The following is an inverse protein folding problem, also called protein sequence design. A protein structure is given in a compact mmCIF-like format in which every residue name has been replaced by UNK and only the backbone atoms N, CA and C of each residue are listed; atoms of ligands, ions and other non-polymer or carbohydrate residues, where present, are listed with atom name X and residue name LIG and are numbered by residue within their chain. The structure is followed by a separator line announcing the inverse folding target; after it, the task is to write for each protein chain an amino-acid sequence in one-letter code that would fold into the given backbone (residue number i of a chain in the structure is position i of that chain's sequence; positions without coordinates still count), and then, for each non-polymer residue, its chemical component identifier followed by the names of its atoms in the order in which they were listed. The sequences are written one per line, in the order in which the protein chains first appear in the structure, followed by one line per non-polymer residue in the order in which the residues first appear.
data_IF_121657679698
#
_entry.id   IF_121657679698
#
_cell.length_a   1.000
_cell.length_b   1.000
_cell.length_c   1.000
_cell.angle_alpha   90.00
_cell.angle_beta   90.00
_cell.angle_gamma   90.00
#
_symmetry.space_group_name_H-M   'P 1'
#
loop_
_entity.id
_entity.type
_entity.pdbx_description
1 polymer ?
#
# COMPACT_ATOMS: atom_id res chain seq x y z
N UNK A 1 44.75 26.74 -0.92
CA UNK A 1 43.64 25.91 0.01
C UNK A 1 42.73 25.61 -0.94
N UNK A 2 42.50 24.15 -1.39
CA UNK A 2 41.43 23.90 -2.14
C UNK A 2 40.23 23.35 -0.87
N UNK A 3 39.08 23.74 -1.09
CA UNK A 3 37.51 23.46 -0.26
C UNK A 3 37.55 22.28 -1.32
N UNK A 4 37.37 21.20 -0.20
CA UNK A 4 37.24 19.59 -0.56
C UNK A 4 35.97 19.64 0.90
N UNK A 5 35.05 20.25 0.62
CA UNK A 5 34.09 19.78 1.50
C UNK A 5 33.24 19.02 0.46
N UNK A 6 32.45 17.86 0.74
CA UNK A 6 30.97 17.17 0.47
C UNK A 6 30.30 18.25 -0.48
N UNK A 7 30.10 18.14 -1.71
CA UNK A 7 29.26 18.97 -2.28
C UNK A 7 27.54 18.33 -1.60
N UNK A 8 27.54 19.57 -0.82
CA UNK A 8 25.83 19.66 -0.14
C UNK A 8 24.31 19.49 -0.35
N UNK A 9 24.29 19.53 -1.91
CA UNK A 9 23.14 19.74 -2.56
C UNK A 9 22.57 18.47 -2.36
N UNK A 10 22.90 17.31 -2.40
CA UNK A 10 22.82 16.14 -2.29
C UNK A 10 22.88 14.99 -1.56
N UNK A 11 23.39 15.77 -0.56
CA UNK A 11 23.93 14.46 0.34
C UNK A 11 22.90 14.66 1.18
N UNK A 12 22.07 13.06 2.10
CA UNK A 12 21.13 12.84 3.44
C UNK A 12 22.07 12.63 4.08
N UNK A 13 22.41 13.07 5.32
CA UNK A 13 23.14 13.18 6.79
C UNK A 13 22.46 11.78 7.31
N UNK A 14 23.35 10.92 7.54
CA UNK A 14 23.07 9.53 8.66
C UNK A 14 23.91 9.50 9.72
N UNK A 15 22.87 9.56 10.81
CA UNK A 15 23.68 9.19 12.03
C UNK A 15 25.00 8.01 11.65
N UNK A 16 25.49 7.88 12.06
CA UNK A 16 26.69 6.78 12.43
C UNK A 16 25.95 5.78 13.84
N UNK A 17 25.43 4.78 13.73
CA UNK A 17 24.82 3.68 14.81
C UNK A 17 25.74 3.00 14.97
N UNK A 18 26.95 2.86 15.16
CA UNK A 18 28.27 2.32 15.78
C UNK A 18 28.96 3.26 16.97
N UNK A 19 28.58 4.70 16.41
CA UNK A 19 29.27 5.56 17.69
C UNK A 19 28.00 6.18 18.81
N UNK A 20 28.27 5.85 20.36
CA UNK A 20 27.72 6.29 21.26
C UNK A 20 27.63 7.84 21.76
N UNK A 21 26.55 8.51 20.76
CA UNK A 21 26.12 9.91 20.92
C UNK A 21 26.27 10.61 21.96
N UNK A 22 26.37 10.48 23.39
CA UNK A 22 25.63 10.77 24.40
C UNK A 22 27.49 11.07 24.98
N UNK A 23 28.84 10.16 24.68
CA UNK A 23 29.87 10.28 25.00
C UNK A 23 30.71 11.69 24.10
N UNK A 24 29.78 12.38 22.98
CA UNK A 24 30.55 13.55 21.89
C UNK A 24 30.71 14.02 22.54
N UNK A 25 31.39 15.57 22.48
CA UNK A 25 31.26 16.34 22.89
C UNK A 25 30.80 17.61 22.25
N UNK A 26 29.46 17.31 21.97
CA UNK A 26 28.60 17.99 21.23
C UNK A 26 28.03 19.45 22.16
N UNK A 27 28.15 20.34 21.21
CA UNK A 27 27.55 21.12 21.95
C UNK A 27 26.16 21.54 21.97
N UNK A 28 25.39 22.90 21.97
CA UNK A 28 24.06 22.64 22.57
C UNK A 28 23.44 23.00 20.86
N UNK A 29 23.96 23.71 19.76
CA UNK A 29 23.57 23.87 18.37
C UNK A 29 23.81 22.22 17.30
N UNK A 30 24.87 21.97 17.85
CA UNK A 30 25.23 20.25 17.11
C UNK A 30 24.04 19.31 17.57
N UNK A 31 23.69 18.85 18.89
CA UNK A 31 22.86 18.80 19.64
C UNK A 31 21.52 18.85 19.21
N UNK A 32 21.14 19.82 18.89
CA UNK A 32 19.87 20.40 18.57
C UNK A 32 19.90 19.90 16.63
N UNK A 33 20.63 20.00 16.03
CA UNK A 33 20.58 19.63 14.67
C UNK A 33 20.98 18.58 14.44
N UNK A 34 21.66 17.79 15.06
CA UNK A 34 21.23 16.19 15.54
C UNK A 34 19.97 15.34 15.44
N UNK A 35 19.66 16.01 16.85
CA UNK A 35 18.44 15.80 17.21
C UNK A 35 17.15 15.77 16.23
N UNK A 36 17.36 16.65 15.01
CA UNK A 36 16.08 16.58 13.69
C UNK A 36 16.99 16.21 12.76
N UNK A 37 17.82 15.49 12.38
CA UNK A 37 18.26 14.31 11.57
C UNK A 37 17.73 12.85 11.59
N UNK A 38 16.86 12.78 10.52
CA UNK A 38 15.77 11.32 10.68
C UNK A 38 16.35 10.70 9.45
N UNK A 39 17.80 10.69 8.98
CA UNK A 39 18.48 9.89 8.20
C UNK A 39 17.70 9.72 6.71
N UNK A 40 16.25 10.68 6.20
CA UNK A 40 15.98 11.06 5.59
C UNK A 40 15.74 12.30 4.62
N UNK A 41 16.12 13.55 5.59
CA UNK A 41 16.02 14.86 4.64
C UNK A 41 17.64 14.97 4.78
N UNK A 42 17.34 15.47 3.14
CA UNK A 42 18.77 16.16 1.99
C UNK A 42 19.11 17.27 2.96
N UNK A 43 20.26 17.48 2.85
CA UNK A 43 21.19 18.73 3.26
C UNK A 43 20.65 20.02 3.07
N UNK A 44 20.31 19.94 2.41
CA UNK A 44 19.49 21.43 1.25
C UNK A 44 18.11 21.90 2.16
N UNK A 45 17.33 20.75 2.92
CA UNK A 45 16.26 20.93 3.36
C UNK A 45 16.19 21.60 4.64
N UNK A 46 16.90 21.18 5.16
CA UNK A 46 17.51 20.97 7.04
C UNK A 46 17.13 23.00 7.09
N UNK A 47 17.69 23.94 6.54
CA UNK A 47 17.69 25.07 7.10
C UNK A 47 15.93 25.54 7.19
N UNK A 48 14.87 24.90 6.34
CA UNK A 48 13.76 25.03 6.74
C UNK A 48 13.02 24.66 7.92
N UNK A 49 14.11 23.52 8.12
CA UNK A 49 13.25 22.34 9.82
C UNK A 49 14.22 22.96 11.08
N UNK A 50 15.32 23.69 10.90
CA UNK A 50 15.96 24.32 11.90
C UNK A 50 15.97 25.64 12.36
N UNK A 51 15.60 26.21 11.02
CA UNK A 51 15.80 27.95 10.93
C UNK A 51 17.04 28.69 10.71
N UNK A 52 18.50 27.34 10.63
CA UNK A 52 19.48 28.09 10.46
C UNK A 52 20.32 28.15 9.07
N UNK A 53 21.18 29.57 8.98
CA UNK A 53 21.42 29.92 8.08
C UNK A 53 22.30 28.57 7.20
N UNK A 54 22.12 28.36 5.83
CA UNK A 54 23.28 27.37 5.30
C UNK A 54 24.06 27.43 5.95
N UNK A 55 25.04 27.72 5.33
CA UNK A 55 26.51 28.41 6.18
C UNK A 55 26.69 27.76 7.33
N UNK A 56 26.32 28.29 8.05
CA UNK A 56 26.29 28.03 9.51
C UNK A 56 25.99 26.38 9.51
N UNK A 57 25.14 25.53 8.97
CA UNK A 57 24.65 24.53 8.94
C UNK A 57 25.62 23.38 8.82
N UNK A 58 26.15 23.95 7.27
CA UNK A 58 27.60 23.25 7.07
C UNK A 58 28.69 23.28 7.77
N UNK A 59 28.94 23.96 8.83
CA UNK A 59 29.72 24.17 9.88
C UNK A 59 29.44 22.71 10.72
N UNK A 60 28.25 23.11 10.91
CA UNK A 60 27.96 21.94 12.16
C UNK A 60 28.05 20.58 11.65
N UNK A 61 27.34 20.32 10.04
CA UNK A 61 27.66 18.95 9.59
C UNK A 61 28.71 18.47 9.43
N UNK A 62 30.07 19.79 8.86
CA UNK A 62 30.97 18.72 8.79
C UNK A 62 31.62 18.39 10.22
N UNK A 63 31.68 19.31 11.38
CA UNK A 63 32.05 19.02 12.60
C UNK A 63 31.63 17.86 13.02
N UNK A 64 30.15 17.45 12.92
CA UNK A 64 29.86 16.32 13.05
C UNK A 64 30.13 14.78 12.40
N UNK A 65 30.57 15.35 10.72
CA UNK A 65 31.49 13.98 10.54
C UNK A 65 32.63 14.05 11.02
N UNK A 66 33.70 15.30 11.43
CA UNK A 66 34.66 14.58 12.09
C UNK A 66 34.78 14.14 12.98
N UNK A 67 33.41 14.03 13.85
CA UNK A 67 33.70 13.56 15.26
C UNK A 67 32.76 12.45 14.98
N UNK A 68 32.64 11.66 13.91
CA UNK A 68 32.00 10.83 13.68
C UNK A 68 30.47 10.24 13.59
N UNK A 69 29.62 11.11 14.25
CA UNK A 69 28.67 10.95 14.37
C UNK A 69 27.81 10.77 13.41
N UNK A 70 28.28 11.34 11.92
CA UNK A 70 27.34 11.12 10.62
C UNK A 70 28.72 10.23 9.77
N UNK A 71 27.72 9.57 8.78
CA UNK A 71 28.38 8.99 7.80
C UNK A 71 28.98 10.15 6.96
N UNK A 72 30.27 9.94 6.48
CA UNK A 72 30.42 10.65 5.39
C UNK A 72 29.54 10.57 4.09
N UNK A 73 29.19 11.36 3.09
CA UNK A 73 28.79 11.36 2.25
C UNK A 73 29.68 10.91 0.64
N UNK A 74 28.92 9.90 0.36
CA UNK A 74 29.76 8.76 -0.46
C UNK A 74 30.09 9.65 -2.28
N UNK A 75 30.47 10.30 -2.13
CA UNK A 75 31.69 11.02 -3.35
C UNK A 75 32.62 11.10 -2.83
N UNK A 76 33.15 10.75 -1.78
CA UNK A 76 34.88 10.84 -1.77
C UNK A 76 35.89 9.65 -1.70
N UNK A 77 34.96 8.27 -1.96
CA UNK A 77 35.69 6.91 -2.47
C UNK A 77 35.54 6.94 -3.67
N UNK A 78 36.92 7.02 -4.05
CA UNK A 78 37.46 6.51 -5.59
C UNK A 78 37.65 5.41 -5.67
N UNK A 79 36.68 4.77 -6.61
CA UNK A 79 37.07 3.29 -7.02
C UNK A 79 38.64 3.07 -7.63
N UNK A 80 39.20 1.86 -7.01
CA UNK A 80 40.58 1.57 -7.80
C UNK A 80 40.18 0.54 -8.61
N UNK A 81 40.21 1.02 -10.05
CA UNK A 81 39.45 0.29 -11.03
C UNK A 81 40.61 -0.98 -11.33
N UNK A 82 40.30 -2.24 -10.78
CA UNK A 82 40.78 -3.45 -11.68
C UNK A 82 40.18 -3.80 -12.71
N UNK A 83 41.18 -3.88 -14.01
CA UNK A 83 40.90 -4.58 -15.11
C UNK A 83 40.50 -5.86 -15.32
N UNK A 84 39.32 -5.71 -16.05
CA UNK A 84 39.47 -7.02 -16.81
C UNK A 84 38.37 -7.40 -18.34
N UNK A 85 39.01 -7.27 -19.54
CA UNK A 85 38.33 -7.31 -21.09
C UNK A 85 38.25 -8.96 -21.29
N UNK A 86 37.67 -8.83 -22.11
CA UNK A 86 38.11 -10.64 -22.81
C UNK A 86 36.09 -11.31 -23.37
N UNK A 87 36.05 -9.98 -24.24
CA UNK A 87 34.82 -11.32 -25.22
C UNK A 87 35.81 -11.38 -26.39
N UNK A 88 35.63 -12.19 -27.56
CA UNK A 88 34.78 -11.69 -28.49
C UNK A 88 33.71 -13.26 -29.16
N UNK A 89 32.46 -13.20 -29.75
CA UNK A 89 32.11 -13.96 -30.87
C UNK A 89 31.75 -15.46 -31.51
N UNK A 90 30.62 -15.78 -31.47
CA UNK A 90 30.27 -16.54 -32.84
C UNK A 90 28.73 -16.75 -32.82
N UNK A 91 27.96 -16.46 -33.77
CA UNK A 91 26.69 -17.50 -34.75
C UNK A 91 27.10 -17.75 -35.55
N UNK A 92 25.77 -18.19 -36.91
CA UNK A 92 25.27 -19.42 -36.59
C UNK A 92 25.51 -20.48 -37.91
N UNK A 93 25.21 -21.99 -38.41
CA UNK A 93 23.72 -21.77 -39.10
C UNK A 93 22.56 -22.75 -39.05
N UNK A 94 21.75 -22.37 -39.48
CA UNK A 94 20.04 -23.20 -39.94
C UNK A 94 19.84 -24.51 -39.92
N UNK A 95 18.05 -24.13 -39.50
CA UNK A 95 17.44 -25.28 -40.29
C UNK A 95 17.52 -26.62 -41.55
N UNK A 96 16.54 -27.34 -41.44
CA UNK A 96 15.22 -26.73 -42.34
C UNK A 96 13.87 -28.11 -41.10
N UNK A 97 12.65 -27.89 -41.66
CA UNK A 97 11.59 -28.12 -41.64
C UNK A 97 11.25 -29.56 -41.63
N UNK A 98 9.51 -30.07 -41.24
CA UNK A 98 9.20 -30.77 -41.57
C UNK A 98 7.54 -30.76 -41.11
N UNK A 99 6.74 -30.25 -41.63
CA UNK A 99 5.00 -30.15 -41.78
C UNK A 99 4.70 -31.55 -41.89
N UNK A 100 3.19 -31.81 -42.02
CA UNK A 100 2.30 -32.75 -42.49
C UNK A 100 0.85 -32.47 -41.69
N UNK A 101 -0.38 -32.02 -41.92
CA UNK A 101 -1.41 -31.90 -40.93
C UNK A 101 -2.28 -33.38 -41.36
N UNK A 102 -3.07 -33.29 -40.58
CA UNK A 102 -4.81 -33.92 -40.24
C UNK A 102 -6.23 -33.02 -39.74
N UNK A 103 -7.05 -32.27 -41.11
CA UNK A 103 -7.84 -31.88 -40.65
C UNK A 103 -8.97 -33.03 -40.80
N UNK A 104 -10.14 -32.94 -39.81
CA UNK A 104 -11.76 -33.09 -40.03
C UNK A 104 -12.45 -31.83 -39.59
N UNK A 105 -13.12 -31.58 -40.31
CA UNK A 105 -14.47 -30.82 -40.49
C UNK A 105 -15.59 -31.74 -39.74
N UNK A 106 -16.96 -31.80 -39.18
CA UNK A 106 -17.69 -30.42 -39.45
C UNK A 106 -18.81 -30.92 -38.20
N UNK A 107 -19.74 -29.62 -37.89
CA UNK A 107 -20.82 -29.51 -38.00
C UNK A 107 -21.50 -28.93 -37.07
N UNK A 108 -22.43 -27.96 -37.01
CA UNK A 108 -23.32 -26.34 -36.56
C UNK A 108 -24.23 -27.04 -35.75
N UNK A 109 -24.84 -26.79 -34.97
CA UNK A 109 -26.35 -25.83 -34.97
C UNK A 109 -26.66 -25.08 -34.00
N UNK A 110 -26.84 -23.89 -34.40
CA UNK A 110 -27.49 -22.88 -33.81
C UNK A 110 -28.42 -23.06 -32.02
N UNK A 111 -28.57 -22.31 -31.06
CA UNK A 111 -29.98 -21.15 -31.01
C UNK A 111 -29.47 -20.45 -29.97
N UNK A 112 -29.93 -19.28 -30.17
CA UNK A 112 -29.69 -17.83 -29.70
C UNK A 112 -30.15 -18.03 -28.05
N UNK A 113 -29.22 -16.72 -27.49
CA UNK A 113 -30.30 -16.00 -26.63
C UNK A 113 -29.39 -14.57 -26.09
N UNK A 114 -30.14 -13.39 -26.52
CA UNK A 114 -29.61 -12.01 -26.26
C UNK A 114 -29.25 -11.95 -24.67
N UNK A 115 -27.94 -10.82 -25.07
CA UNK A 115 -27.47 -10.04 -24.03
C UNK A 115 -26.06 -9.55 -24.13
N UNK A 116 -26.39 -8.46 -24.42
CA UNK A 116 -25.25 -7.41 -25.12
C UNK A 116 -24.33 -6.99 -23.93
N UNK A 117 -22.75 -7.15 -24.66
CA UNK A 117 -21.79 -7.22 -23.13
C UNK A 117 -20.88 -5.89 -23.12
N UNK A 118 -20.76 -5.35 -21.66
CA UNK A 118 -20.73 -4.20 -21.24
C UNK A 118 -18.88 -3.95 -22.69
N UNK A 119 -18.69 -3.12 -22.60
CA UNK A 119 -17.57 -2.35 -23.08
C UNK A 119 -16.58 -2.01 -21.19
N UNK A 120 -15.63 -3.35 -21.67
CA UNK A 120 -14.49 -3.12 -20.35
C UNK A 120 -13.84 -1.14 -21.00
N UNK A 121 -13.40 -0.67 -20.10
CA UNK A 121 -12.96 0.62 -20.72
C UNK A 121 -11.90 0.66 -19.74
N UNK A 122 -10.84 0.95 -20.19
CA UNK A 122 -9.42 0.87 -19.29
C UNK A 122 -9.51 1.59 -18.24
N UNK A 123 -8.89 1.66 -17.34
CA UNK A 123 -8.61 2.38 -15.97
C UNK A 123 -7.91 2.77 -16.48
N UNK A 124 -8.02 4.27 -16.60
CA UNK A 124 -6.19 5.10 -16.18
C UNK A 124 -6.86 5.46 -14.65
N UNK A 125 -5.47 5.61 -14.51
CA UNK A 125 -5.55 5.80 -13.08
C UNK A 125 -5.14 7.47 -12.75
N UNK A 126 -6.36 8.11 -12.28
CA UNK A 126 -5.30 9.42 -12.29
C UNK A 126 -5.49 9.36 -10.68
N UNK A 127 -4.21 9.32 -10.38
CA UNK A 127 -3.70 10.07 -8.71
C UNK A 127 -4.54 11.01 -8.29
N UNK A 128 -5.14 11.13 -7.11
CA UNK A 128 -4.85 12.21 -6.49
C UNK A 128 -5.06 11.68 -4.99
N UNK A 129 -4.80 12.83 -4.43
CA UNK A 129 -3.92 12.66 -2.59
C UNK A 129 -4.91 12.26 -1.78
N UNK A 130 -4.70 11.27 -0.85
CA UNK A 130 -4.85 11.55 0.49
C UNK A 130 -3.90 10.87 1.26
N UNK A 131 -2.33 11.13 2.03
CA UNK A 131 -1.09 10.30 2.51
C UNK A 131 -0.85 8.77 2.21
N UNK A 132 -0.54 8.10 1.10
CA UNK A 132 -0.47 6.86 1.21
C UNK A 132 0.83 6.59 2.46
N UNK A 133 0.29 5.96 3.81
CA UNK A 133 1.47 5.18 4.66
C UNK A 133 1.67 3.98 3.62
N UNK A 134 1.76 3.83 2.61
CA UNK A 134 2.56 3.35 1.84
C UNK A 134 4.31 2.93 2.19
N UNK A 135 4.18 1.50 2.01
CA UNK A 135 6.07 1.78 3.19
C UNK A 135 6.87 2.20 1.82
N UNK A 136 7.92 2.83 1.79
CA UNK A 136 8.82 3.27 0.73
C UNK A 136 8.91 2.05 0.32
N UNK A 137 8.89 2.16 -1.10
CA UNK A 137 9.71 1.81 -1.85
C UNK A 137 11.17 0.83 -1.97
N UNK A 138 12.00 1.34 -1.02
CA UNK A 138 13.02 0.51 -0.38
C UNK A 138 12.61 -0.51 0.42
N UNK A 139 11.29 -0.97 1.44
CA UNK A 139 11.41 -1.71 2.22
C UNK A 139 11.15 -2.91 2.04
N UNK A 140 10.48 -3.34 1.15
CA UNK A 140 10.14 -4.97 0.80
C UNK A 140 11.06 -5.65 -0.15
N UNK A 141 11.45 -6.55 0.78
CA UNK A 141 12.92 -7.17 0.16
C UNK A 141 12.46 -8.21 -1.08
N UNK A 142 13.73 -7.49 -2.03
CA UNK A 142 13.72 -8.43 -3.14
C UNK A 142 13.22 -9.76 -3.79
N UNK A 143 12.63 -10.06 -4.57
CA UNK A 143 11.92 -11.23 -4.81
C UNK A 143 13.20 -12.02 -4.92
N UNK A 144 14.67 -11.54 -5.36
CA UNK A 144 16.03 -12.77 -5.53
C UNK A 144 15.81 -13.47 -4.43
N UNK A 145 16.35 -11.95 -3.08
CA UNK A 145 16.64 -12.96 -1.80
C UNK A 145 15.39 -13.50 -1.25
N UNK A 146 14.04 -13.24 -1.25
CA UNK A 146 12.74 -14.40 -0.64
C UNK A 146 13.14 -15.37 -1.59
N UNK A 147 13.78 -15.57 -2.59
CA UNK A 147 13.76 -16.99 -3.50
C UNK A 147 14.67 -17.63 -2.74
N UNK A 148 15.87 -16.85 -2.12
CA UNK A 148 17.13 -17.39 -1.45
C UNK A 148 16.76 -18.18 0.13
N UNK A 149 15.89 -16.94 0.55
CA UNK A 149 15.32 -17.84 2.28
C UNK A 149 14.48 -19.00 1.65
N UNK A 150 13.66 -19.17 0.88
CA UNK A 150 12.47 -20.04 0.35
C UNK A 150 13.96 -20.83 0.54
N UNK A 151 14.77 -21.21 -0.59
CA UNK A 151 15.31 -22.12 -1.11
C UNK A 151 16.53 -22.46 0.24
N UNK A 152 16.63 -22.31 0.97
CA UNK A 152 17.36 -21.99 2.21
C UNK A 152 16.92 -23.06 3.21
N UNK A 153 15.06 -22.65 3.40
CA UNK A 153 14.03 -23.73 3.94
C UNK A 153 14.02 -24.91 3.75
N UNK A 154 13.46 -25.09 2.28
CA UNK A 154 13.48 -26.20 1.72
C UNK A 154 14.23 -27.20 1.61
N UNK A 155 15.97 -27.03 1.45
CA UNK A 155 17.44 -27.20 1.58
C UNK A 155 17.32 -28.07 2.81
N UNK A 156 17.56 -27.18 3.68
CA UNK A 156 18.25 -27.03 4.96
C UNK A 156 17.19 -27.91 6.45
N UNK A 157 15.82 -26.97 6.40
CA UNK A 157 15.70 -26.95 7.85
C UNK A 157 13.84 -27.38 7.70
N UNK A 158 13.33 -27.72 6.13
CA UNK A 158 11.98 -28.44 6.30
C UNK A 158 12.10 -30.21 6.54
N UNK A 159 13.07 -30.47 6.31
CA UNK A 159 13.89 -32.20 6.80
C UNK A 159 13.84 -32.23 7.84
N UNK A 160 14.15 -31.08 8.87
CA UNK A 160 14.42 -31.35 10.35
C UNK A 160 13.23 -31.84 11.24
N UNK A 161 12.79 -32.55 12.28
CA UNK A 161 12.13 -32.67 13.29
C UNK A 161 11.32 -31.46 13.90
N UNK A 162 10.62 -31.40 13.82
CA UNK A 162 9.47 -30.21 14.44
C UNK A 162 10.29 -29.65 16.01
N UNK A 163 10.15 -30.25 16.88
CA UNK A 163 11.07 -29.95 18.24
C UNK A 163 12.51 -29.24 17.81
N UNK A 164 12.81 -29.93 16.22
CA UNK A 164 14.33 -29.23 16.21
C UNK A 164 14.26 -27.86 15.72
N UNK A 165 13.30 -27.80 14.93
CA UNK A 165 13.16 -26.48 13.70
C UNK A 165 12.22 -25.33 15.06
N UNK A 166 11.64 -25.89 16.29
CA UNK A 166 11.05 -24.99 17.25
C UNK A 166 12.21 -24.20 18.22
N UNK A 167 13.30 -25.35 18.49
CA UNK A 167 14.20 -24.98 19.23
C UNK A 167 15.30 -24.36 18.73
N UNK A 168 15.69 -24.33 17.54
CA UNK A 168 16.10 -23.55 16.50
C UNK A 168 15.36 -22.08 16.41
N UNK A 169 14.03 -21.91 16.21
CA UNK A 169 13.64 -20.89 16.01
C UNK A 169 13.84 -19.81 17.25
N UNK A 170 14.39 -19.95 18.40
CA UNK A 170 14.60 -18.76 19.27
C UNK A 170 15.89 -18.10 19.03
N UNK A 171 17.04 -18.80 18.70
CA UNK A 171 18.37 -18.36 18.81
C UNK A 171 18.86 -18.54 17.69
N UNK A 172 18.25 -18.52 16.38
CA UNK A 172 18.80 -18.67 15.14
C UNK A 172 19.11 -17.14 14.79
N UNK A 173 19.71 -16.94 13.43
CA UNK A 173 20.20 -15.28 13.38
C UNK A 173 19.54 -15.78 11.90
N UNK A 174 19.77 -14.28 10.94
CA UNK A 174 19.89 -14.72 9.50
C UNK A 174 21.02 -14.73 9.23
N UNK A 175 20.80 -15.43 7.82
CA UNK A 175 19.61 -15.88 6.99
C UNK A 175 18.73 -16.59 7.39
N UNK A 176 18.93 -17.89 8.13
CA UNK A 176 17.74 -18.96 8.47
C UNK A 176 16.66 -18.50 9.56
N UNK A 177 16.85 -17.20 10.15
CA UNK A 177 16.02 -16.78 10.79
C UNK A 177 14.41 -16.19 9.75
N UNK A 178 15.00 -15.72 8.77
CA UNK A 178 14.13 -15.36 7.13
C UNK A 178 13.87 -16.51 6.90
N UNK A 179 14.24 -17.49 6.59
CA UNK A 179 14.23 -19.22 5.99
C UNK A 179 12.58 -19.72 6.83
N UNK A 180 13.26 -19.56 8.25
CA UNK A 180 12.14 -19.86 9.53
C UNK A 180 10.58 -19.53 9.38
N UNK A 181 10.57 -18.17 8.74
CA UNK A 181 9.45 -17.46 8.45
C UNK A 181 8.90 -18.09 7.06
N UNK A 182 8.94 -19.03 6.58
CA UNK A 182 8.44 -19.59 5.42
C UNK A 182 7.82 -21.05 5.70
N UNK A 183 8.00 -21.55 7.26
CA UNK A 183 7.75 -22.55 7.91
C UNK A 183 6.38 -22.79 7.60
N UNK A 184 5.54 -24.09 7.61
CA UNK A 184 4.07 -24.02 7.38
C UNK A 184 3.46 -24.46 8.68
N UNK A 185 4.76 -24.97 10.31
CA UNK A 185 4.19 -25.59 11.66
C UNK A 185 3.66 -24.21 12.39
N UNK A 186 2.52 -23.87 13.14
CA UNK A 186 2.27 -22.86 13.51
C UNK A 186 3.22 -22.76 15.02
N UNK A 187 3.70 -23.84 15.69
CA UNK A 187 4.47 -24.12 16.83
C UNK A 187 6.06 -23.25 16.33
N UNK A 188 6.51 -23.28 15.08
CA UNK A 188 7.74 -22.75 14.86
C UNK A 188 7.46 -21.72 14.67
N UNK A 189 6.64 -21.23 13.91
CA UNK A 189 6.21 -19.66 13.81
C UNK A 189 5.97 -18.79 14.84
N UNK A 190 5.50 -19.42 16.17
CA UNK A 190 5.51 -18.97 17.00
C UNK A 190 6.66 -19.05 17.94
N UNK A 191 7.43 -19.61 18.07
CA UNK A 191 8.91 -20.06 18.78
C UNK A 191 9.65 -18.65 17.69
N UNK A 192 9.73 -18.41 16.15
CA UNK A 192 10.15 -17.31 15.44
C UNK A 192 9.86 -16.13 16.32
N UNK A 193 8.31 -15.63 16.18
CA UNK A 193 8.41 -14.69 16.69
C UNK A 193 8.48 -14.68 18.39
N UNK A 194 9.25 -15.32 19.25
CA UNK A 194 9.63 -14.92 20.47
C UNK A 194 11.35 -15.11 20.48
N UNK A 195 11.23 -15.02 19.51
CA UNK A 195 13.14 -14.44 18.96
C UNK A 195 13.27 -13.13 19.08
N UNK A 196 14.04 -13.15 19.84
CA UNK A 196 14.69 -11.36 20.17
C UNK A 196 15.21 -10.69 18.89
N UNK A 197 15.20 -11.46 18.22
CA UNK A 197 16.03 -10.30 16.65
C UNK A 197 14.99 -10.74 15.63
N UNK A 198 13.25 -10.96 16.20
CA UNK A 198 12.28 -10.58 15.25
C UNK A 198 12.08 -9.50 14.87
N UNK A 199 12.22 -8.63 13.70
CA UNK A 199 11.70 -7.57 13.66
C UNK A 199 10.17 -7.56 12.27
N UNK A 200 10.13 -5.93 12.09
CA UNK A 200 9.30 -6.28 10.63
C UNK A 200 9.80 -6.92 9.53
N UNK A 201 10.83 -7.03 8.89
CA UNK A 201 10.69 -7.73 7.78
C UNK A 201 10.36 -9.37 8.06
N UNK A 202 10.95 -9.82 8.76
CA UNK A 202 9.97 -11.01 9.32
C UNK A 202 8.67 -10.87 9.41
N UNK A 203 8.07 -9.99 10.43
CA UNK A 203 6.76 -9.94 10.33
C UNK A 203 5.48 -10.00 8.72
N UNK A 204 6.73 -8.90 7.93
CA UNK A 204 6.05 -9.02 6.86
C UNK A 204 6.25 -10.55 5.90
N UNK A 205 7.00 -11.33 6.10
CA UNK A 205 7.63 -12.44 5.59
C UNK A 205 6.44 -13.81 5.80
N UNK A 206 6.30 -13.88 7.07
CA UNK A 206 5.02 -14.10 7.77
C UNK A 206 3.76 -14.33 7.38
N UNK A 207 3.09 -12.74 7.26
CA UNK A 207 2.28 -12.04 6.86
C UNK A 207 1.76 -12.29 5.55
N UNK A 208 2.47 -12.41 5.27
CA UNK A 208 2.90 -12.67 3.13
C UNK A 208 2.73 -14.24 2.65
N UNK A 209 3.08 -15.01 3.86
CA UNK A 209 3.46 -16.37 3.50
C UNK A 209 3.44 -17.57 3.79
N UNK A 210 2.74 -17.12 5.28
CA UNK A 210 2.49 -18.19 6.24
C UNK A 210 0.68 -18.99 6.12
N UNK A 211 0.44 -19.92 5.83
CA UNK A 211 -0.61 -20.42 5.22
C UNK A 211 -1.61 -21.36 6.63
N UNK A 212 -0.97 -21.00 7.56
CA UNK A 212 -2.08 -21.38 8.20
C UNK A 212 -2.30 -20.36 9.66
N UNK A 213 -3.92 -20.03 10.30
CA UNK A 213 -4.19 -19.50 10.38
C UNK A 213 -3.77 -19.18 12.43
N UNK A 214 -3.96 -20.10 12.94
CA UNK A 214 -3.13 -20.35 14.34
C UNK A 214 -1.81 -19.30 13.91
N UNK A 215 -0.93 -19.59 12.79
CA UNK A 215 0.33 -18.60 13.02
C UNK A 215 0.06 -17.32 12.76
N UNK A 216 -0.66 -16.82 11.76
CA UNK A 216 -1.50 -15.87 11.51
C UNK A 216 -1.81 -14.76 12.63
N UNK A 217 -2.49 -15.63 13.31
CA UNK A 217 -2.82 -14.94 14.81
C UNK A 217 -1.81 -15.19 15.82
N UNK A 218 -0.84 -15.71 16.00
CA UNK A 218 -0.12 -15.45 16.69
C UNK A 218 0.81 -14.28 16.32
N UNK A 219 1.03 -14.36 14.87
CA UNK A 219 1.60 -13.00 14.60
C UNK A 219 1.09 -11.33 14.98
N UNK A 220 -0.23 -11.74 15.09
CA UNK A 220 -0.80 -10.41 15.59
C UNK A 220 -1.21 -10.26 16.59
N UNK A 221 -1.06 -11.00 17.61
CA UNK A 221 -0.69 -11.09 19.26
C UNK A 221 -0.16 -9.97 19.59
N UNK A 222 0.83 -9.49 18.49
CA UNK A 222 1.89 -8.35 18.87
C UNK A 222 1.24 -6.85 18.07
N UNK A 223 1.08 -6.37 19.07
CA UNK A 223 0.52 -5.09 18.80
C UNK A 223 1.35 -4.44 17.35
N UNK A 224 2.70 -3.92 17.82
CA UNK A 224 3.71 -3.58 16.95
C UNK A 224 3.50 -3.64 15.67
N UNK A 225 3.47 -5.26 15.63
CA UNK A 225 3.22 -5.73 13.85
C UNK A 225 1.88 -5.74 13.28
N UNK A 226 0.89 -5.66 14.14
CA UNK A 226 -0.49 -5.19 13.10
C UNK A 226 -0.42 -3.48 13.17
N UNK A 227 0.09 -2.55 13.60
CA UNK A 227 0.53 -1.39 13.68
C UNK A 227 1.43 -0.74 12.53
N UNK A 228 2.06 -1.80 11.67
CA UNK A 228 3.01 -1.75 10.62
C UNK A 228 2.08 -1.74 9.01
N UNK A 229 2.08 -0.88 8.34
CA UNK A 229 1.49 -1.08 7.16
C UNK A 229 1.85 -1.86 6.23
N UNK A 230 3.10 -2.57 6.07
CA UNK A 230 3.45 -3.27 5.02
C UNK A 230 2.96 -5.40 5.82
N UNK A 231 3.07 -5.39 6.64
CA UNK A 231 2.21 -6.38 7.62
C UNK A 231 0.33 -6.34 7.39
N UNK A 232 -0.08 -5.58 7.86
CA UNK A 232 -1.34 -4.88 7.48
C UNK A 232 -1.40 -5.34 5.78
N UNK A 233 -0.58 -4.88 4.71
CA UNK A 233 -1.14 -4.60 3.60
C UNK A 233 -1.10 -6.54 3.03
N UNK A 234 0.38 -7.40 3.92
CA UNK A 234 0.07 -8.51 3.52
C UNK A 234 -1.05 -9.39 3.88
N UNK A 235 -0.95 -9.05 5.05
CA UNK A 235 -2.38 -9.58 6.14
C UNK A 235 -3.40 -10.36 4.65
N UNK A 236 -3.91 -8.95 4.26
CA UNK A 236 -5.40 -8.94 3.79
C UNK A 236 -5.33 -9.83 2.35
N UNK A 237 -3.91 -9.91 2.15
CA UNK A 237 -3.93 -10.47 0.85
C UNK A 237 -3.90 -12.23 1.17
N UNK A 238 -3.14 -12.42 2.13
CA UNK A 238 -3.34 -13.85 2.90
C UNK A 238 -4.46 -14.46 2.22
N UNK A 239 -4.32 -15.68 1.64
CA UNK A 239 -5.75 -16.57 1.62
C UNK A 239 -6.34 -16.95 2.92
N UNK A 240 -5.09 -17.42 3.76
CA UNK A 240 -5.37 -17.98 5.12
C UNK A 240 -5.95 -17.38 5.77
N UNK A 241 -6.31 -15.91 6.11
CA UNK A 241 -6.39 -15.17 7.02
C UNK A 241 -7.85 -15.24 7.39
N UNK A 242 -8.00 -15.59 8.69
CA UNK A 242 -9.39 -15.50 9.27
C UNK A 242 -10.33 -14.62 9.12
N UNK A 243 -11.73 -15.08 8.75
CA UNK A 243 -12.92 -14.04 8.79
C UNK A 243 -12.76 -12.98 10.28
N UNK A 244 -12.51 -13.83 11.42
CA UNK A 244 -12.44 -13.11 12.92
C UNK A 244 -11.70 -12.52 12.82
N UNK A 245 -10.21 -12.60 12.43
CA UNK A 245 -9.06 -12.15 12.73
C UNK A 245 -9.24 -10.73 12.14
N UNK A 246 -9.67 -10.36 10.79
CA UNK A 246 -9.75 -9.78 10.00
C UNK A 246 -10.85 -8.85 10.25
N UNK A 247 -11.64 -9.17 11.07
CA UNK A 247 -12.85 -8.10 11.30
C UNK A 247 -12.11 -7.43 12.83
N UNK A 248 -11.25 -8.04 13.57
CA UNK A 248 -10.66 -7.65 14.90
C UNK A 248 -10.02 -6.23 14.33
N UNK A 249 -8.96 -6.65 13.48
CA UNK A 249 -7.86 -5.56 13.22
C UNK A 249 -8.93 -4.61 12.09
N UNK A 250 -9.70 -4.34 11.59
CA UNK A 250 -10.36 -4.23 9.95
C UNK A 250 -11.40 -2.98 10.88
N UNK A 251 -11.93 -3.68 11.69
CA UNK A 251 -13.50 -2.86 12.16
C UNK A 251 -13.99 -1.46 12.46
N UNK A 252 -12.70 -0.83 13.09
CA UNK A 252 -12.63 0.25 13.48
C UNK A 252 -12.03 1.16 12.69
N UNK A 253 -11.32 0.28 11.35
CA UNK A 253 -10.63 1.95 10.46
C UNK A 253 -11.77 2.76 9.42
N UNK A 254 -11.52 3.67 8.74
CA UNK A 254 -11.60 4.24 8.20
C UNK A 254 -12.58 3.68 7.07
N UNK A 255 -13.88 4.09 6.57
CA UNK A 255 -14.71 4.22 5.27
C UNK A 255 -13.76 3.90 4.27
N UNK A 256 -12.99 4.88 4.23
CA UNK A 256 -11.68 5.00 2.87
C UNK A 256 -11.11 3.47 3.16
N UNK A 257 -10.51 3.17 3.92
CA UNK A 257 -9.83 1.53 3.89
C UNK A 257 -10.61 0.74 3.45
N UNK A 258 -11.41 0.44 3.95
CA UNK A 258 -12.46 -0.64 3.87
C UNK A 258 -12.59 -0.71 2.30
N UNK A 259 -13.04 0.34 1.67
CA UNK A 259 -13.38 0.69 0.05
C UNK A 259 -12.17 0.15 -0.60
N UNK A 260 -10.81 0.67 -0.24
CA UNK A 260 -9.92 0.22 -1.24
C UNK A 260 -9.47 -1.01 -0.87
N UNK A 261 -10.02 -1.36 0.19
CA UNK A 261 -9.80 -3.15 0.15
C UNK A 261 -10.99 -4.13 -0.59
N UNK A 262 -12.38 -3.41 -0.73
CA UNK A 262 -13.25 -4.14 -1.49
C UNK A 262 -13.20 -3.83 -3.63
N UNK A 263 -12.10 -2.67 -3.85
CA UNK A 263 -11.87 -2.57 -5.18
C UNK A 263 -10.10 -3.46 -5.46
N UNK A 264 -9.76 -3.84 -4.79
CA UNK A 264 -8.13 -4.27 -4.38
C UNK A 264 -8.46 -5.42 -5.24
N UNK A 265 -7.31 -5.99 -6.71
CA UNK A 265 -7.70 -7.11 -6.64
C UNK A 265 -6.86 -8.72 -6.51
N UNK A 266 -5.88 -7.77 -5.78
CA UNK A 266 -4.94 -9.00 -5.03
C UNK A 266 -5.61 -9.47 -3.54
N UNK A 267 -6.23 -8.61 -2.80
CA UNK A 267 -7.13 -9.32 -2.21
C UNK A 267 -8.37 -10.56 -2.28
N UNK A 268 -8.08 -11.50 -1.42
CA UNK A 268 -9.22 -12.70 -1.85
C UNK A 268 -10.62 -12.67 -1.72
N UNK A 269 -11.41 -13.07 -2.50
CA UNK A 269 -13.04 -12.97 -2.22
C UNK A 269 -13.36 -13.11 -1.42
N UNK A 270 -12.77 -13.56 -0.27
CA UNK A 270 -13.48 -13.78 0.79
C UNK A 270 -13.07 -12.36 1.87
N UNK A 271 -12.32 -12.46 1.87
CA UNK A 271 -11.67 -10.99 2.71
C UNK A 271 -12.18 -9.38 1.90
N UNK A 272 -12.63 -9.45 0.48
CA UNK A 272 -13.53 -8.73 0.09
C UNK A 272 -14.97 -9.00 0.80
N UNK A 273 -15.60 -9.97 0.72
CA UNK A 273 -16.96 -9.67 1.00
C UNK A 273 -16.99 -9.28 2.34
N UNK A 274 -16.16 -9.73 3.06
CA UNK A 274 -16.37 -9.22 4.88
C UNK A 274 -15.67 -8.43 4.43
N UNK A 275 -14.83 -7.14 4.03
CA UNK A 275 -14.94 -5.79 3.89
C UNK A 275 -15.83 -5.11 3.12
N UNK A 276 -16.65 -5.83 2.21
CA UNK A 276 -17.62 -4.92 2.34
C UNK A 276 -19.24 -4.95 2.93
N UNK A 277 -18.83 -5.84 3.91
CA UNK A 277 -20.24 -6.27 5.03
C UNK A 277 -19.75 -4.91 6.39
N UNK A 278 -18.15 -4.61 6.51
CA UNK A 278 -17.89 -4.20 7.33
C UNK A 278 -18.10 -2.07 6.94
N UNK A 279 -17.67 -2.36 5.66
CA UNK A 279 -17.91 -0.91 4.43
C UNK A 279 -19.03 -0.67 5.22
N UNK A 280 -20.79 -1.46 4.70
CA UNK A 280 -22.33 -1.48 5.17
C UNK A 280 -22.09 -0.77 6.12
N UNK A 281 -21.96 -1.88 7.50
CA UNK A 281 -22.10 -1.74 8.69
C UNK A 281 -21.64 -0.15 9.29
N UNK A 282 -19.77 0.05 9.04
CA UNK A 282 -19.71 1.34 9.40
C UNK A 282 -20.36 2.74 8.69
N UNK A 283 -20.91 2.36 6.98
CA UNK A 283 -21.03 3.50 6.56
C UNK A 283 -22.59 3.89 7.42
N UNK A 284 -23.43 2.83 7.57
CA UNK A 284 -24.78 2.85 8.56
C UNK A 284 -24.28 4.09 9.77
N UNK A 285 -23.62 3.48 11.09
CA UNK A 285 -23.19 3.77 11.79
C UNK A 285 -22.35 4.94 12.23
N UNK A 286 -21.30 5.24 11.11
CA UNK A 286 -19.88 5.73 11.24
C UNK A 286 -20.63 7.49 10.88
N UNK A 287 -19.60 8.27 11.32
CA UNK A 287 -20.01 9.68 11.85
C UNK A 287 -20.23 10.52 10.07
N UNK A 288 -20.88 11.47 9.64
CA UNK A 288 -21.49 12.19 8.27
C UNK A 288 -20.22 12.47 7.14
N UNK A 289 -18.96 13.06 8.44
CA UNK A 289 -18.15 13.72 7.53
C UNK A 289 -17.13 12.99 6.81
N UNK A 290 -17.01 11.51 7.50
CA UNK A 290 -16.50 10.32 6.84
C UNK A 290 -17.35 9.92 5.27
N UNK A 291 -18.22 9.43 5.91
CA UNK A 291 -19.58 8.99 4.68
C UNK A 291 -19.29 9.99 3.57
N UNK A 292 -19.39 11.36 3.67
CA UNK A 292 -18.94 12.49 2.59
C UNK A 292 -17.28 12.34 2.29
N UNK A 293 -16.69 12.40 2.74
CA UNK A 293 -15.34 11.78 2.29
C UNK A 293 -14.87 10.64 1.23
N UNK A 294 -15.78 9.69 2.09
CA UNK A 294 -15.60 8.34 0.73
C UNK A 294 -16.39 8.73 -0.17
N UNK A 295 -17.88 9.37 -0.23
CA UNK A 295 -18.17 9.78 -1.42
C UNK A 295 -17.38 10.47 -2.50
N UNK A 296 -17.17 11.78 -1.69
CA UNK A 296 -16.25 12.70 -2.84
C UNK A 296 -15.15 12.17 -3.60
N UNK A 297 -13.92 11.03 -2.42
CA UNK A 297 -13.40 11.20 -2.93
C UNK A 297 -13.13 9.82 -3.72
N UNK A 298 -14.38 9.10 -3.68
CA UNK A 298 -14.25 7.86 -4.57
C UNK A 298 -15.01 8.53 -5.67
N UNK A 299 -15.20 9.18 -5.89
CA UNK A 299 -16.42 10.34 -6.93
C UNK A 299 -17.31 9.26 -6.97
N UNK A 300 -18.18 8.97 -6.15
CA UNK A 300 -19.78 7.64 -5.70
C UNK A 300 -18.63 6.44 -6.12
N UNK A 301 -18.39 6.24 -6.48
CA UNK A 301 -17.84 4.99 -7.16
C UNK A 301 -18.29 3.76 -5.89
N UNK A 302 -17.62 4.15 -4.46
CA UNK A 302 -18.62 3.66 -3.26
C UNK A 302 -19.66 3.02 -3.18
N UNK A 303 -20.36 3.69 -3.93
CA UNK A 303 -22.43 4.10 -3.43
C UNK A 303 -22.30 2.49 -4.60
N UNK A 304 -22.20 1.92 -5.40
CA UNK A 304 -22.20 0.71 -6.05
C UNK A 304 -22.22 -0.55 -4.66
N UNK A 305 -21.17 -0.38 -3.60
CA UNK A 305 -21.06 -1.22 -2.32
C UNK A 305 -22.17 -1.07 -1.71
N UNK A 306 -22.77 -0.23 -1.52
CA UNK A 306 -24.18 1.16 -0.60
C UNK A 306 -24.83 0.65 -1.35
N UNK A 307 -25.51 0.20 -1.81
CA UNK A 307 -27.17 -0.15 -2.61
C UNK A 307 -28.08 -0.43 -1.86
N UNK A 308 -28.81 0.36 -1.50
CA UNK A 308 -30.11 0.65 -0.91
C UNK A 308 -29.74 0.85 0.71
N UNK A 309 -28.23 1.66 1.22
CA UNK A 309 -27.92 2.40 1.90
C UNK A 309 -28.43 3.65 2.00
N UNK A 310 -29.24 4.31 2.93
CA UNK A 310 -29.63 6.08 2.79
C UNK A 310 -28.47 6.31 3.86
N UNK A 311 -28.74 7.73 3.43
CA UNK A 311 -27.56 8.82 4.62
C UNK A 311 -28.58 9.68 5.44
N UNK A 312 -27.96 10.00 6.38
CA UNK A 312 -28.89 10.97 7.34
C UNK A 312 -28.90 11.97 7.10
N UNK A 313 -29.71 13.70 7.44
CA UNK A 313 -29.73 14.62 7.40
C UNK A 313 -28.83 15.45 6.97
N UNK A 314 -27.63 15.04 7.87
CA UNK A 314 -26.54 16.12 8.15
C UNK A 314 -25.52 15.87 6.97
N UNK A 315 -25.40 13.98 6.70
CA UNK A 315 -24.54 13.94 5.46
C UNK A 315 -25.18 14.47 4.03
N UNK A 316 -26.67 14.20 3.96
CA UNK A 316 -27.18 14.98 2.74
C UNK A 316 -26.76 16.16 2.82
N UNK A 317 -27.24 17.09 4.07
CA UNK A 317 -26.99 18.82 4.16
C UNK A 317 -25.34 19.00 3.53
N UNK A 318 -24.13 18.61 4.30
CA UNK A 318 -22.99 18.57 4.02
C UNK A 318 -22.60 18.31 2.61
N UNK A 319 -23.08 17.20 1.69
CA UNK A 319 -23.33 17.38 0.39
C UNK A 319 -23.97 18.70 -0.50
N UNK A 320 -25.03 18.43 -0.08
CA UNK A 320 -25.89 20.18 -0.67
C UNK A 320 -24.71 21.01 -0.94
N UNK A 321 -24.34 21.13 0.44
CA UNK A 321 -23.18 22.19 0.43
C UNK A 321 -21.87 22.77 -0.32
N UNK A 322 -21.97 21.53 -1.13
CA UNK A 322 -20.73 21.54 -2.33
C UNK A 322 -21.25 21.97 -3.45
N UNK A 323 -20.43 22.57 -4.19
CA UNK A 323 -20.56 22.18 -5.73
C UNK A 323 -19.98 21.49 -6.52
N UNK A 324 -20.52 21.48 -7.52
CA UNK A 324 -20.03 19.62 -8.28
C UNK A 324 -19.73 20.01 -9.68
N UNK A 325 -18.03 19.72 -9.69
CA UNK A 325 -17.58 20.07 -10.64
C UNK A 325 -16.97 18.20 -11.75
N UNK A 326 -17.56 17.37 -11.08
CA UNK A 326 -16.93 15.69 -11.67
C UNK A 326 -18.52 15.58 -12.33
N UNK A 327 -18.41 15.50 -13.58
CA UNK A 327 -19.58 14.80 -14.27
C UNK A 327 -19.64 13.16 -13.66
N UNK A 328 -18.36 12.58 -13.92
CA UNK A 328 -19.00 10.74 -13.20
C UNK A 328 -19.64 11.37 -12.21
N UNK A 329 -19.31 11.74 -10.25
CA UNK A 329 -19.36 12.11 -9.73
C UNK A 329 -21.23 12.52 -9.33
N UNK A 330 -21.77 13.33 -10.73
CA UNK A 330 -23.15 13.20 -10.28
C UNK A 330 -23.69 12.07 -11.31
N UNK A 331 -22.75 11.34 -12.29
CA UNK A 331 -23.53 10.17 -13.04
C UNK A 331 -23.61 8.79 -11.70
N UNK A 332 -22.67 9.09 -10.90
CA UNK A 332 -22.91 7.77 -9.78
C UNK A 332 -23.80 8.29 -8.89
N UNK A 333 -23.79 9.06 -8.23
CA UNK A 333 -25.28 10.36 -7.65
C UNK A 333 -26.28 9.60 -8.26
N UNK A 334 -27.00 10.18 -9.39
CA UNK A 334 -27.64 9.53 -10.06
C UNK A 334 -28.06 8.40 -10.14
N UNK A 335 -26.91 7.28 -10.25
CA UNK A 335 -27.61 6.00 -10.04
C UNK A 335 -27.89 5.19 -8.65
N UNK A 336 -27.30 6.33 -7.73
CA UNK A 336 -27.42 5.63 -6.15
C UNK A 336 -29.16 5.84 -6.15
N UNK A 337 -29.85 4.78 -5.92
CA UNK A 337 -31.06 4.91 -5.53
C UNK A 337 -31.69 5.31 -4.31
N UNK A 338 -30.72 5.28 -3.69
CA UNK A 338 -31.16 5.83 -1.87
C UNK A 338 -30.66 7.34 -1.82
N UNK A 339 -30.09 7.61 -2.77
CA UNK A 339 -30.03 9.34 -2.58
C UNK A 339 -31.02 10.20 -2.52
N UNK A 340 -30.79 10.96 -1.19
CA UNK A 340 -31.83 11.87 -1.05
C UNK A 340 -32.30 12.83 -1.33
N UNK A 341 -34.11 12.71 -1.38
CA UNK A 341 -34.51 14.21 -2.68
C UNK A 341 -34.04 14.91 -2.67
N UNK A 342 -33.44 16.11 -1.54
CA UNK A 342 -32.95 17.27 -1.21
C UNK A 342 -31.99 17.34 -2.00
N UNK A 343 -30.70 15.95 -2.12
CA UNK A 343 -29.57 15.90 -3.24
C UNK A 343 -29.64 15.92 -4.41
N UNK A 344 -30.63 15.48 -4.66
CA UNK A 344 -31.34 15.13 -6.15
C UNK A 344 -31.53 16.70 -6.77
N UNK A 345 -32.50 17.07 -6.13
CA UNK A 345 -32.97 18.66 -6.03
C UNK A 345 -32.22 19.73 -6.36
N UNK A 346 -30.82 19.28 -5.27
CA UNK A 346 -29.34 20.37 -5.18
C UNK A 346 -29.00 19.97 -6.99
N UNK A 347 -28.74 18.76 -7.10
CA UNK A 347 -27.76 18.62 -8.33
C UNK A 347 -28.39 18.68 -9.74
N UNK A 348 -29.91 19.38 -10.05
CA UNK A 348 -30.69 19.56 -10.75
C UNK A 348 -30.60 21.02 -10.85
N UNK A 349 -30.06 21.89 -9.95
CA UNK A 349 -29.72 23.62 -9.77
C UNK A 349 -27.97 23.74 -10.01
N UNK A 350 -27.51 22.39 -10.24
CA UNK A 350 -25.82 22.73 -10.60
C UNK A 350 -25.99 23.52 -11.98
N UNK A 351 -25.09 24.62 -12.05
CA UNK A 351 -24.46 24.56 -13.34
C UNK A 351 -23.88 23.93 -14.30
N UNK A 352 -23.37 22.91 -13.70
CA UNK A 352 -23.15 21.70 -14.66
C UNK A 352 -24.14 20.55 -15.07
N UNK A 353 -25.21 20.57 -14.33
CA UNK A 353 -26.28 19.83 -14.56
C UNK A 353 -27.10 20.31 -16.01
N UNK A 354 -26.78 21.88 -15.38
CA UNK A 354 -27.85 22.89 -16.60
C UNK A 354 -27.21 22.50 -17.83
N UNK A 355 -25.86 22.42 -18.18
CA UNK A 355 -25.06 23.01 -19.42
C UNK A 355 -24.69 21.19 -19.74
N UNK A 356 -25.46 19.99 -19.22
CA UNK A 356 -25.32 19.13 -20.08
C UNK A 356 -26.48 18.03 -19.55
N UNK A 357 -27.41 18.26 -20.62
CA UNK A 357 -28.22 17.64 -21.00
C UNK A 357 -28.60 16.35 -20.58
N UNK A 358 -27.60 15.24 -21.07
CA UNK A 358 -27.29 13.69 -20.34
C UNK A 358 -27.70 13.84 -19.16
N UNK A 359 -27.04 14.88 -18.00
CA UNK A 359 -27.04 14.71 -16.12
C UNK A 359 -28.42 14.48 -15.98
N UNK A 360 -28.69 15.59 -16.74
CA UNK A 360 -29.97 16.40 -16.46
C UNK A 360 -31.12 15.61 -16.34
N UNK A 361 -31.48 14.85 -17.86
CA UNK A 361 -32.32 13.60 -18.31
C UNK A 361 -32.06 12.80 -16.91
N UNK A 362 -30.96 11.93 -16.68
CA UNK A 362 -30.79 10.86 -15.76
C UNK A 362 -31.07 11.66 -14.48
N UNK A 363 -31.20 12.78 -13.62
CA UNK A 363 -31.42 12.97 -12.14
C UNK A 363 -33.22 13.40 -12.84
N UNK A 364 -33.35 13.97 -13.99
CA UNK A 364 -34.78 13.71 -14.11
C UNK A 364 -35.57 12.30 -14.02
N UNK A 365 -35.00 10.96 -14.28
CA UNK A 365 -35.62 9.95 -14.39
C UNK A 365 -35.57 9.07 -12.72
N UNK A 366 -34.60 9.97 -11.64
CA UNK A 366 -34.48 9.68 -10.59
C UNK A 366 -35.75 9.52 -9.91
N UNK A 367 -35.85 8.38 -9.34
CA UNK A 367 -37.19 7.87 -8.37
C UNK A 367 -37.08 9.32 -7.24
N UNK A 368 -36.24 9.83 -6.58
CA UNK A 368 -36.45 10.79 -6.11
C UNK A 368 -36.51 12.31 -6.47
N UNK A 369 -36.52 12.48 -7.70
CA UNK A 369 -36.87 13.47 -8.44
C UNK A 369 -38.15 14.19 -8.10
N UNK A 370 -37.35 15.46 -7.67
CA UNK A 370 -38.96 16.73 -7.46
C UNK A 370 -40.28 16.43 -8.85
N UNK A 371 -41.19 16.10 -8.75
CA UNK A 371 -42.51 16.01 -9.50
C UNK A 371 -42.59 17.03 -10.43
N UNK A 372 -42.08 18.15 -10.48
CA UNK A 372 -42.23 19.46 -11.11
C UNK A 372 -41.34 18.99 -12.36
N UNK A 373 -39.40 18.50 -12.30
CA UNK A 373 -39.26 18.30 -13.13
C UNK A 373 -39.36 16.79 -14.12
N UNK A 374 -40.03 15.77 -13.06
CA UNK A 374 -40.59 14.75 -13.98
C UNK A 374 -41.63 14.97 -14.69
N UNK A 375 -42.24 16.12 -14.95
CA UNK A 375 -43.51 16.99 -16.01
C UNK A 375 -43.29 17.40 -16.89
N UNK A 376 -41.49 17.67 -16.44
CA UNK A 376 -41.08 18.71 -18.04
C UNK A 376 -40.01 17.82 -18.90
#
# INVERSE_FOLDING_TARGET
MKDSGPRMNDWTPKLNPSVDLRRLPLNAEEGFVLSRLDGHTRARDLPALTGLPLEKLRDILARLVEQGALLPGAEDAAPVNALRQGAPAARPPTTPAEEVPLRIQAASAHEATDADPLPETEAASGASGDGDDEPAPGDEVSEAVLGNYRKLFETRLHGLPEDQRVAMAHGVEDPELSALCFDPVPAVIKATLENPRVGLAHARLIARHHRNPVGLEALCARAAFTADSGVRRFLVRNPQLPASLFRRLWALRRLMEHHKLTVDRDVPESTRRTARELLRQRFASGPSEEKVELILNTEGRALGALVGMSVDGKTASLLCGRTYRSPLLIQNLARWSAAPPVLVAHLLKQELVRRQPQLRAMLARHPNAPADVKRA
#
